data_IF_355606210087
#
_entry.id   IF_355606210087
#
_cell.length_a   1.000
_cell.length_b   1.000
_cell.length_c   1.000
_cell.angle_alpha   90.00
_cell.angle_beta   90.00
_cell.angle_gamma   90.00
#
_symmetry.space_group_name_H-M   'P 1'
#
loop_
_entity.id
_entity.type
_entity.pdbx_description
1 polymer ?
#
# COMPACT_ATOMS: atom_id res chain seq x y z
N UNK A 1 23.36 3.17 -7.57
CA UNK A 1 22.40 4.31 -8.36
C UNK A 1 22.47 5.48 -7.65
N UNK A 2 22.44 6.36 -7.60
CA UNK A 2 22.10 7.74 -7.30
C UNK A 2 20.92 8.19 -7.06
N UNK A 3 19.61 8.03 -6.50
CA UNK A 3 18.48 7.98 -6.44
C UNK A 3 18.03 9.11 -6.76
N UNK A 4 17.16 9.80 -7.66
CA UNK A 4 16.72 11.18 -8.42
C UNK A 4 16.74 11.95 -6.89
N UNK A 5 16.53 12.90 -6.82
CA UNK A 5 15.56 14.05 -5.92
C UNK A 5 14.58 13.76 -5.81
N UNK A 6 14.13 13.75 -4.55
CA UNK A 6 12.56 13.16 -4.34
C UNK A 6 11.81 14.60 -3.07
N UNK A 7 10.69 14.66 -3.13
CA UNK A 7 9.93 15.29 -2.50
C UNK A 7 9.58 14.48 -0.90
N UNK A 8 9.99 13.34 -0.91
CA UNK A 8 10.44 12.62 0.26
C UNK A 8 11.46 13.12 1.21
N UNK A 9 12.48 13.98 0.55
CA UNK A 9 13.62 14.44 1.41
C UNK A 9 13.42 15.81 0.87
N UNK A 10 12.76 16.31 1.08
CA UNK A 10 12.52 17.50 0.80
C UNK A 10 13.20 18.24 2.30
N UNK A 11 13.70 19.31 2.09
CA UNK A 11 14.45 19.96 3.36
C UNK A 11 13.82 21.96 2.88
N UNK A 12 13.46 22.37 3.93
CA UNK A 12 13.19 24.14 3.99
C UNK A 12 14.57 24.22 4.41
N UNK A 13 15.26 25.27 4.04
CA UNK A 13 16.77 25.70 4.46
C UNK A 13 16.65 27.45 4.76
N UNK A 14 16.66 28.07 5.76
CA UNK A 14 16.45 29.47 6.18
C UNK A 14 17.20 30.05 6.42
N UNK A 15 17.68 30.84 5.38
CA UNK A 15 18.91 31.38 5.25
C UNK A 15 18.65 33.22 5.55
N UNK A 16 20.16 33.90 5.84
CA UNK A 16 19.95 35.21 6.28
C UNK A 16 20.94 35.56 4.89
N UNK A 17 20.42 36.92 3.97
CA UNK A 17 21.51 36.55 2.69
C UNK A 17 21.46 38.28 3.00
N UNK A 18 22.99 38.72 2.71
CA UNK A 18 23.10 39.96 2.26
C UNK A 18 22.45 40.65 1.45
N UNK A 19 21.75 41.70 1.63
CA UNK A 19 20.97 42.26 0.51
C UNK A 19 21.33 42.85 -0.18
N UNK A 20 22.67 43.15 -0.73
CA UNK A 20 23.59 43.19 -2.07
C UNK A 20 24.10 42.24 -2.36
N UNK A 21 24.07 42.02 -4.22
CA UNK A 21 24.46 40.88 -4.72
C UNK A 21 23.71 39.83 -5.37
N UNK A 22 24.42 38.65 -5.37
CA UNK A 22 24.04 37.47 -6.42
C UNK A 22 23.80 36.39 -5.63
N UNK A 23 23.97 36.63 -4.19
CA UNK A 23 23.47 35.55 -3.64
C UNK A 23 22.42 34.73 -3.17
N UNK A 24 21.14 34.71 -3.65
CA UNK A 24 20.01 34.24 -4.17
C UNK A 24 20.57 33.44 -5.19
N UNK A 25 20.87 33.69 -6.50
CA UNK A 25 21.44 33.15 -8.15
C UNK A 25 22.37 32.28 -7.80
N UNK A 26 23.05 32.61 -6.50
CA UNK A 26 24.33 31.42 -6.39
C UNK A 26 24.32 30.57 -5.65
N UNK A 27 22.78 30.63 -4.51
CA UNK A 27 22.35 29.56 -3.31
C UNK A 27 21.79 28.38 -4.31
N UNK A 28 20.40 28.84 -5.12
CA UNK A 28 20.05 28.16 -6.58
C UNK A 28 20.94 27.08 -7.33
N UNK A 29 22.29 27.83 -7.81
CA UNK A 29 23.99 27.18 -8.72
C UNK A 29 24.04 26.47 -7.21
N UNK A 30 24.65 26.33 -6.00
CA UNK A 30 24.92 25.66 -5.33
C UNK A 30 24.05 24.59 -5.06
N UNK A 31 22.94 24.63 -4.92
CA UNK A 31 21.91 23.10 -5.00
C UNK A 31 21.79 22.11 -6.18
N UNK A 32 21.62 22.94 -7.48
CA UNK A 32 21.63 22.29 -8.61
C UNK A 32 22.95 22.02 -8.35
N UNK A 33 24.42 22.25 -8.89
CA UNK A 33 25.58 21.65 -8.47
C UNK A 33 26.00 20.73 -7.90
N UNK A 34 25.18 20.64 -6.34
CA UNK A 34 25.30 19.76 -5.39
C UNK A 34 24.17 18.29 -5.91
N UNK A 35 23.59 18.41 -7.24
CA UNK A 35 22.74 17.28 -7.77
C UNK A 35 21.24 17.32 -7.30
N UNK A 36 20.51 18.69 -5.79
CA UNK A 36 19.58 18.99 -5.60
C UNK A 36 18.65 19.68 -6.88
N UNK A 37 17.22 19.55 -6.36
CA UNK A 37 16.26 20.31 -6.94
C UNK A 37 15.39 21.64 -6.12
N UNK A 38 15.58 22.61 -6.28
CA UNK A 38 15.22 23.64 -5.72
C UNK A 38 13.39 23.62 -6.17
N UNK A 39 12.65 23.66 -5.20
CA UNK A 39 11.31 23.38 -5.70
C UNK A 39 10.53 24.49 -5.38
N UNK A 40 11.13 25.38 -3.81
CA UNK A 40 10.60 26.92 -3.94
C UNK A 40 11.82 27.96 -3.32
N UNK A 41 11.19 28.95 -3.64
CA UNK A 41 12.55 29.92 -3.05
C UNK A 41 11.22 31.39 -2.44
N UNK A 42 10.98 31.45 -1.55
CA UNK A 42 10.34 32.58 -0.89
C UNK A 42 11.64 33.72 -0.48
N UNK A 43 11.47 34.96 -0.93
CA UNK A 43 12.41 35.81 -0.24
C UNK A 43 11.72 36.90 0.61
N UNK A 44 11.74 37.33 1.36
CA UNK A 44 11.02 37.93 2.59
C UNK A 44 12.29 39.12 3.03
N UNK A 45 11.79 40.25 3.38
CA UNK A 45 12.38 41.71 3.78
C UNK A 45 12.98 41.10 5.37
N UNK A 46 14.59 41.22 5.49
CA UNK A 46 15.10 41.43 6.47
C UNK A 46 15.47 42.77 7.30
N UNK A 47 15.64 42.39 8.38
CA UNK A 47 15.64 43.69 9.23
C UNK A 47 17.57 44.41 8.91
N UNK A 48 18.07 45.73 8.13
CA UNK A 48 19.27 46.09 8.23
C UNK A 48 20.38 45.62 7.54
N UNK A 49 19.52 45.99 6.17
CA UNK A 49 20.57 45.44 4.85
C UNK A 49 20.68 43.67 4.52
N UNK A 50 20.49 43.41 5.33
CA UNK A 50 19.85 41.56 5.27
C UNK A 50 18.13 41.38 4.75
N UNK A 51 18.43 39.91 3.28
CA UNK A 51 17.38 39.36 3.36
C UNK A 51 17.00 38.12 3.90
N UNK A 52 15.80 37.64 4.08
CA UNK A 52 15.72 36.03 5.05
C UNK A 52 14.94 35.46 3.67
N UNK A 53 15.80 34.41 3.30
CA UNK A 53 15.28 33.33 2.01
C UNK A 53 14.94 32.70 2.55
N UNK A 54 13.81 31.63 2.82
CA UNK A 54 13.45 30.28 2.52
C UNK A 54 13.47 29.46 1.06
N UNK A 55 14.53 28.42 1.34
CA UNK A 55 14.89 27.68 -0.22
C UNK A 55 14.53 25.92 0.75
N UNK A 56 13.57 25.99 -0.11
CA UNK A 56 13.00 24.85 -0.30
C UNK A 56 13.61 23.84 -1.72
N UNK A 57 14.16 22.41 -1.69
CA UNK A 57 14.65 21.69 -2.13
C UNK A 57 14.19 19.89 -2.05
N UNK A 58 14.78 19.48 -2.70
CA UNK A 58 14.58 18.26 -3.03
C UNK A 58 15.68 17.20 -2.62
N UNK A 59 16.22 16.41 -2.41
CA UNK A 59 17.32 15.45 -2.27
C UNK A 59 16.92 13.99 -2.63
N UNK A 60 17.68 13.40 -3.02
CA UNK A 60 18.01 12.08 -2.86
C UNK A 60 17.83 11.22 -1.72
N UNK A 61 18.33 11.53 -0.54
CA UNK A 61 18.52 10.79 0.57
C UNK A 61 18.71 11.68 1.57
N UNK A 62 19.16 11.80 2.75
CA UNK A 62 19.06 11.94 3.82
C UNK A 62 21.05 12.51 3.76
N UNK A 63 21.50 11.76 3.19
CA UNK A 63 22.62 12.23 3.53
C UNK A 63 23.13 13.40 2.35
N UNK A 64 22.25 13.32 1.24
CA UNK A 64 22.42 14.10 0.26
C UNK A 64 21.33 15.60 0.27
N UNK A 65 20.18 15.21 1.75
CA UNK A 65 20.04 16.72 2.02
C UNK A 65 21.35 17.25 2.58
N UNK A 66 21.75 16.70 3.36
CA UNK A 66 22.86 17.43 4.46
C UNK A 66 23.89 18.03 3.80
N UNK A 67 24.28 17.33 2.41
CA UNK A 67 25.27 18.37 1.79
C UNK A 67 24.65 19.33 0.91
N UNK A 68 23.61 19.16 0.47
CA UNK A 68 23.10 20.50 0.24
C UNK A 68 22.84 21.32 0.97
N UNK A 69 22.43 21.71 2.35
CA UNK A 69 22.90 22.67 3.16
C UNK A 69 24.20 22.93 3.27
N UNK A 70 25.05 22.10 3.41
CA UNK A 70 26.98 22.55 3.33
C UNK A 70 26.67 23.29 2.18
N UNK A 71 26.47 22.87 0.86
CA UNK A 71 26.48 23.37 -0.44
C UNK A 71 26.07 24.80 0.03
N UNK A 72 24.47 25.36 0.21
CA UNK A 72 24.14 26.78 0.38
C UNK A 72 25.03 27.74 1.82
N UNK A 73 25.41 26.70 2.89
CA UNK A 73 26.08 27.62 3.72
C UNK A 73 27.95 27.83 3.48
N UNK A 74 28.02 27.13 2.03
CA UNK A 74 29.31 27.43 1.24
C UNK A 74 29.59 28.62 0.51
N UNK A 75 28.37 29.31 0.40
CA UNK A 75 27.63 31.03 -0.14
C UNK A 75 28.19 31.90 -0.09
N UNK A 76 29.00 32.81 -0.59
CA UNK A 76 29.61 33.79 0.27
C UNK A 76 28.50 34.73 0.73
N UNK A 77 28.49 35.25 2.17
CA UNK A 77 27.20 36.15 2.65
C UNK A 77 25.80 35.40 2.71
N UNK A 78 25.78 34.38 3.00
CA UNK A 78 24.73 33.23 3.54
C UNK A 78 24.86 32.58 4.56
N UNK A 79 24.05 32.91 5.42
CA UNK A 79 24.02 32.20 6.89
C UNK A 79 22.35 31.52 7.04
N UNK A 80 22.87 30.30 7.56
CA UNK A 80 22.28 29.38 7.19
C UNK A 80 21.21 29.15 9.04
N UNK A 81 21.00 29.66 9.59
CA UNK A 81 19.51 29.65 10.65
C UNK A 81 19.17 28.65 10.93
N UNK A 82 18.41 28.01 10.20
CA UNK A 82 17.19 26.99 10.39
C UNK A 82 17.04 25.84 9.11
N UNK A 83 17.53 24.77 9.33
CA UNK A 83 17.09 23.58 8.45
C UNK A 83 15.80 22.75 9.44
N UNK A 84 14.59 22.36 8.44
CA UNK A 84 13.58 21.79 8.64
C UNK A 84 13.19 20.72 7.65
N UNK A 85 13.17 19.42 7.42
CA UNK A 85 12.82 18.37 7.17
C UNK A 85 11.35 18.73 6.76
N UNK A 86 10.83 18.58 5.32
CA UNK A 86 9.36 18.38 5.23
C UNK A 86 8.31 17.46 5.48
N UNK A 87 8.95 16.31 5.57
CA UNK A 87 8.57 14.85 5.69
C UNK A 87 8.31 15.05 7.11
N UNK A 88 9.20 15.25 8.36
CA UNK A 88 9.53 15.26 9.88
C UNK A 88 7.66 16.20 10.01
N UNK A 89 8.35 17.68 9.51
CA UNK A 89 7.13 18.69 9.90
C UNK A 89 5.56 17.81 9.44
N UNK A 90 5.26 17.43 8.31
CA UNK A 90 3.90 16.63 7.86
C UNK A 90 3.30 15.95 9.54
N UNK A 91 4.39 14.92 9.78
CA UNK A 91 4.20 14.18 11.01
C UNK A 91 4.43 14.84 12.44
N UNK A 92 4.30 16.12 12.56
CA UNK A 92 4.36 16.59 13.82
C UNK A 92 2.52 16.73 14.31
N UNK A 93 2.60 16.41 15.84
CA UNK A 93 1.48 16.28 16.09
C UNK A 93 0.50 15.06 15.89
N UNK A 94 0.62 14.02 14.60
CA UNK A 94 0.18 13.10 14.16
C UNK A 94 -0.34 13.59 12.82
N UNK A 95 -1.06 12.80 11.55
CA UNK A 95 -1.71 12.70 10.56
C UNK A 95 -2.96 12.78 10.85
N UNK A 96 -3.13 12.61 11.38
CA UNK A 96 -4.96 12.38 11.95
C UNK A 96 -5.90 13.29 12.95
N UNK A 97 -6.94 13.24 13.32
CA UNK A 97 -8.08 14.01 13.93
C UNK A 97 -9.28 13.84 14.59
N UNK A 98 -9.27 13.59 15.51
CA UNK A 98 -11.31 13.34 15.64
C UNK A 98 -11.99 14.45 15.62
N UNK A 99 -13.27 14.38 14.91
CA UNK A 99 -14.28 14.94 14.81
C UNK A 99 -15.26 14.78 15.49
N UNK A 100 -15.96 15.58 16.31
CA UNK A 100 -17.50 15.39 16.28
C UNK A 100 -18.51 15.59 15.33
N UNK A 101 -18.96 14.70 14.90
CA UNK A 101 -20.16 14.63 14.05
C UNK A 101 -21.49 15.75 14.65
N UNK A 102 -21.87 15.81 15.86
CA UNK A 102 -22.66 16.30 16.78
C UNK A 102 -22.63 17.73 17.27
N UNK A 103 -23.12 18.58 16.97
CA UNK A 103 -22.85 19.69 17.98
C UNK A 103 -22.96 19.74 19.23
N UNK A 104 -22.42 19.72 20.32
CA UNK A 104 -22.20 19.79 22.10
C UNK A 104 -22.24 21.37 22.18
N UNK A 105 -23.86 22.73 21.85
CA UNK A 105 -23.40 23.87 21.93
C UNK A 105 -24.53 24.23 23.47
N UNK A 106 -25.63 23.60 23.49
CA UNK A 106 -26.20 23.50 24.98
C UNK A 106 -26.18 22.25 25.45
N UNK A 107 -27.20 22.46 26.69
CA UNK A 107 -27.76 21.65 27.77
C UNK A 107 -28.49 20.41 27.02
N UNK A 108 -29.37 20.80 25.90
CA UNK A 108 -30.40 19.58 25.53
C UNK A 108 -29.41 19.14 24.41
N UNK A 109 -28.64 19.25 23.47
CA UNK A 109 -27.88 19.04 22.67
C UNK A 109 -26.94 17.97 23.58
N UNK A 110 -26.83 18.40 25.07
CA UNK A 110 -25.47 17.41 26.02
C UNK A 110 -26.66 16.31 26.25
N UNK A 111 -27.45 16.78 26.68
CA UNK A 111 -28.52 15.56 27.38
C UNK A 111 -28.94 14.74 26.38
N UNK A 112 -29.29 14.56 24.98
CA UNK A 112 -29.18 14.09 23.93
C UNK A 112 -28.03 13.11 23.50
N UNK A 113 -27.25 13.70 23.49
CA UNK A 113 -26.12 13.31 22.96
C UNK A 113 -25.35 12.23 24.24
N UNK A 114 -25.10 12.52 25.58
CA UNK A 114 -24.62 11.78 26.57
C UNK A 114 -26.22 11.58 27.62
N UNK A 115 -25.71 12.26 28.45
CA UNK A 115 -26.46 11.52 29.89
C UNK A 115 -27.99 12.45 29.93
N UNK A 116 -29.06 12.09 30.03
CA UNK A 116 -29.61 11.06 30.05
C UNK A 116 -30.25 9.62 28.92
N UNK A 117 -30.04 10.96 27.93
CA UNK A 117 -30.05 10.68 26.77
C UNK A 117 -29.97 9.42 25.69
N UNK A 118 -28.69 9.45 26.08
CA UNK A 118 -27.55 8.06 25.46
C UNK A 118 -28.34 6.57 26.04
N UNK A 119 -28.73 6.45 27.59
CA UNK A 119 -28.94 5.13 28.27
C UNK A 119 -30.00 4.50 27.18
N UNK A 120 -30.99 5.28 26.69
CA UNK A 120 -32.16 4.93 26.30
C UNK A 120 -31.38 3.72 24.54
N UNK A 121 -30.24 4.67 23.91
CA UNK A 121 -29.89 3.86 23.16
C UNK A 121 -29.21 2.64 23.59
N UNK A 122 -28.57 2.92 24.57
CA UNK A 122 -27.47 1.80 25.06
C UNK A 122 -28.28 0.61 25.59
N UNK A 123 -29.81 0.81 26.07
CA UNK A 123 -31.20 -0.16 26.56
C UNK A 123 -30.94 -0.89 25.37
N UNK A 124 -31.81 0.36 24.30
CA UNK A 124 -31.80 -0.65 22.84
C UNK A 124 -30.72 -2.04 22.39
N UNK A 125 -29.96 -1.10 22.57
CA UNK A 125 -28.33 -1.83 21.88
C UNK A 125 -27.80 -3.26 22.85
N UNK A 126 -28.89 -3.11 24.19
CA UNK A 126 -28.58 -4.16 24.82
C UNK A 126 -29.47 -5.18 24.53
N UNK A 127 -30.57 -4.51 24.28
CA UNK A 127 -31.62 -5.69 23.51
C UNK A 127 -31.64 -6.33 22.26
N UNK A 128 -30.59 -5.21 21.05
CA UNK A 128 -30.74 -5.79 19.78
C UNK A 128 -28.96 -5.33 19.64
N UNK A 129 -28.27 -6.12 19.66
CA UNK A 129 -26.84 -5.95 19.28
C UNK A 129 -26.42 -5.25 17.97
N UNK A 130 -27.04 -6.13 17.24
CA UNK A 130 -27.66 -6.00 15.35
C UNK A 130 -27.15 -4.47 15.08
N UNK A 131 -27.66 -3.71 16.04
CA UNK A 131 -28.54 -2.53 15.53
C UNK A 131 -27.36 -1.77 16.04
N UNK A 132 -26.71 -2.00 16.37
CA UNK A 132 -24.80 -1.00 16.61
C UNK A 132 -24.15 -0.72 15.51
N UNK A 133 -24.24 -1.56 14.20
CA UNK A 133 -23.94 -0.94 13.00
C UNK A 133 -24.59 0.21 12.18
N UNK A 134 -25.97 0.88 12.98
CA UNK A 134 -26.92 1.46 12.29
C UNK A 134 -26.87 2.55 13.52
N UNK A 135 -26.71 2.61 14.83
CA UNK A 135 -26.53 3.36 16.05
C UNK A 135 -25.51 3.75 16.36
N UNK A 136 -23.83 3.47 16.32
CA UNK A 136 -23.28 3.71 16.39
C UNK A 136 -21.98 4.20 15.69
N UNK A 137 -20.88 4.28 15.60
CA UNK A 137 -19.78 4.48 14.85
C UNK A 137 -19.07 2.97 14.09
N UNK A 138 -19.63 1.93 14.55
CA UNK A 138 -19.54 0.48 14.03
C UNK A 138 -19.65 1.18 12.46
N UNK A 139 -20.78 1.55 12.58
CA UNK A 139 -21.09 1.46 11.00
C UNK A 139 -20.14 1.83 9.90
N UNK A 140 -19.34 2.84 10.19
CA UNK A 140 -17.93 3.07 9.07
C UNK A 140 -16.51 3.26 9.66
N UNK A 141 -16.39 2.42 11.08
CA UNK A 141 -15.02 2.48 11.49
C UNK A 141 -14.48 1.20 11.04
N UNK A 142 -13.14 1.45 11.03
CA UNK A 142 -11.67 0.26 10.76
C UNK A 142 -10.86 -0.33 11.45
N UNK A 143 -11.04 -0.79 12.29
CA UNK A 143 -9.01 -0.93 12.98
C UNK A 143 -8.13 -1.61 12.41
N UNK A 144 -6.89 -0.42 11.94
CA UNK A 144 -5.88 -0.69 11.40
C UNK A 144 -5.02 -1.31 12.44
N UNK A 145 -4.03 -2.61 12.23
CA UNK A 145 -3.74 -3.18 13.36
C UNK A 145 -2.75 -3.75 12.84
N UNK A 146 -1.36 -3.43 13.23
CA UNK A 146 -0.11 -3.93 13.55
C UNK A 146 0.67 -4.51 14.92
N UNK A 147 1.68 -5.17 14.41
CA UNK A 147 2.58 -5.63 15.61
C UNK A 147 3.87 -4.66 15.01
N UNK A 148 3.93 -4.14 14.20
CA UNK A 148 5.13 -3.49 13.62
C UNK A 148 6.34 -4.41 13.09
N UNK A 149 6.12 -5.37 12.71
CA UNK A 149 7.24 -6.92 12.97
C UNK A 149 7.61 -6.90 11.18
N UNK A 150 6.71 -6.25 10.00
CA UNK A 150 6.57 -6.56 8.70
C UNK A 150 6.78 -4.86 7.57
N UNK A 151 7.37 -4.06 8.10
CA UNK A 151 7.09 -2.52 8.00
C UNK A 151 7.75 -2.34 7.22
N UNK A 152 7.12 -1.79 5.93
CA UNK A 152 7.77 -0.98 4.63
C UNK A 152 8.95 -1.50 4.10
N UNK A 153 9.39 -2.97 4.31
CA UNK A 153 11.31 -3.29 3.94
C UNK A 153 11.52 -2.75 4.87
N UNK A 154 11.78 -2.28 5.73
CA UNK A 154 12.11 -2.50 7.36
C UNK A 154 12.47 -3.28 8.15
N UNK A 155 11.59 -4.16 7.98
CA UNK A 155 11.49 -5.09 8.72
C UNK A 155 10.66 -4.97 10.18
N UNK A 156 11.42 -6.01 10.85
CA UNK A 156 11.08 -5.77 12.85
C UNK A 156 11.13 -4.54 12.94
N UNK A 157 10.26 -3.73 13.05
CA UNK A 157 11.09 -2.36 13.88
C UNK A 157 9.91 -1.83 15.04
N UNK A 158 8.90 -2.61 15.48
CA UNK A 158 8.59 -2.45 16.45
C UNK A 158 7.35 -1.31 16.32
N UNK A 159 6.10 -1.45 17.38
CA UNK A 159 4.74 -0.93 16.93
C UNK A 159 4.55 0.87 17.21
N UNK A 160 5.48 1.15 18.13
CA UNK A 160 5.88 2.59 17.64
C UNK A 160 6.01 3.35 16.38
N UNK A 161 7.40 2.48 16.04
CA UNK A 161 7.98 3.18 14.58
C UNK A 161 7.07 2.47 13.51
N UNK A 162 5.84 1.87 13.44
CA UNK A 162 4.77 1.18 12.50
C UNK A 162 3.65 2.31 12.38
N UNK A 163 3.61 3.27 13.88
CA UNK A 163 2.90 4.43 14.05
C UNK A 163 2.35 5.12 13.16
N UNK A 164 3.31 6.04 12.36
CA UNK A 164 2.97 6.94 11.40
C UNK A 164 2.86 6.45 10.14
N UNK A 165 3.07 4.57 9.84
CA UNK A 165 2.56 4.22 8.32
C UNK A 165 0.60 3.96 8.66
N UNK A 166 0.56 3.28 10.08
CA UNK A 166 -0.67 3.16 10.12
C UNK A 166 -2.13 4.55 10.25
N UNK A 167 -1.06 5.51 10.58
CA UNK A 167 -1.94 6.60 10.56
C UNK A 167 -1.95 7.17 8.83
N UNK A 168 -0.76 7.23 8.30
CA UNK A 168 -0.75 7.17 6.87
C UNK A 168 -2.42 6.28 6.15
N UNK A 169 -2.02 5.06 6.82
CA UNK A 169 -3.52 3.59 6.38
C UNK A 169 -4.63 4.90 6.54
N UNK A 170 -4.77 5.20 7.32
CA UNK A 170 -5.92 6.00 8.73
C UNK A 170 -6.21 7.24 7.56
N UNK A 171 -5.55 8.10 7.45
CA UNK A 171 -6.39 8.85 6.14
C UNK A 171 -6.49 8.47 4.98
N UNK A 172 -5.63 7.83 4.52
CA UNK A 172 -5.64 6.94 3.22
C UNK A 172 -7.63 6.31 2.84
N UNK A 173 -7.51 5.54 4.13
CA UNK A 173 -9.11 5.51 4.04
C UNK A 173 -10.41 6.69 4.38
N UNK A 174 -9.42 7.41 5.29
CA UNK A 174 -10.71 8.59 5.00
C UNK A 174 -10.31 9.74 4.05
N UNK A 175 -9.77 9.34 2.93
CA UNK A 175 -9.05 10.35 1.74
C UNK A 175 -10.42 9.62 0.64
N UNK A 176 -10.11 8.22 0.55
CA UNK A 176 -10.59 7.94 -0.27
C UNK A 176 -12.02 7.23 -0.63
N UNK A 177 -12.47 6.89 0.60
CA UNK A 177 -13.75 6.02 0.85
C UNK A 177 -14.61 6.44 2.11
N UNK A 178 -13.79 7.39 2.94
CA UNK A 178 -14.78 8.50 4.16
C UNK A 178 -15.26 7.28 5.20
N UNK A 179 -13.91 6.77 5.71
CA UNK A 179 -14.09 5.69 6.11
C UNK A 179 -13.20 6.15 7.49
N UNK A 180 -13.89 6.29 9.06
CA UNK A 180 -13.24 6.42 9.72
C UNK A 180 -12.08 5.29 10.45
N UNK A 181 -11.34 5.14 9.71
CA UNK A 181 -9.39 4.25 10.76
C UNK A 181 -9.26 4.63 11.50
N UNK A 182 -8.71 3.61 12.74
CA UNK A 182 -7.85 3.64 13.93
C UNK A 182 -6.84 2.73 13.68
N UNK A 183 -5.35 3.37 13.59
CA UNK A 183 -4.27 2.90 13.97
C UNK A 183 -4.17 2.76 15.57
N UNK A 184 -3.92 0.90 15.42
CA UNK A 184 -3.77 0.02 16.69
C UNK A 184 -2.50 -0.61 16.56
N UNK A 185 -2.06 0.11 17.50
CA UNK A 185 -0.25 -0.69 16.96
C UNK A 185 -0.14 -1.28 18.70
N UNK A 186 0.47 -3.03 18.86
CA UNK A 186 0.07 -3.80 19.77
C UNK A 186 1.53 -3.87 19.91
N UNK A 187 1.65 -3.70 21.32
CA UNK A 187 3.26 -4.31 22.20
C UNK A 187 3.28 -6.01 22.22
N UNK A 188 3.08 -6.21 21.18
CA UNK A 188 3.04 -8.02 21.27
C UNK A 188 3.45 -8.65 20.35
N UNK A 189 3.70 -9.32 19.62
CA UNK A 189 3.78 -10.18 18.42
C UNK A 189 3.86 -11.78 18.51
N UNK A 190 3.19 -12.72 20.18
CA UNK A 190 2.46 -13.96 19.87
C UNK A 190 0.93 -13.48 19.70
N UNK A 191 0.92 -14.36 19.10
CA UNK A 191 -0.44 -14.69 17.98
C UNK A 191 -1.30 -14.65 18.73
N UNK A 192 -1.49 -15.34 19.78
CA UNK A 192 -2.85 -15.77 20.90
C UNK A 192 -3.06 -13.88 21.60
N UNK A 193 -2.35 -13.74 21.85
CA UNK A 193 -2.24 -12.29 21.87
C UNK A 193 -3.12 -11.41 21.27
N UNK A 194 -1.94 -11.28 20.22
CA UNK A 194 -2.93 -10.25 18.86
C UNK A 194 -4.13 -10.89 18.63
N UNK A 195 -4.33 -12.66 18.26
CA UNK A 195 -5.92 -12.62 18.05
C UNK A 195 -6.88 -12.40 19.12
N UNK A 196 -6.10 -12.35 20.56
CA UNK A 196 -7.58 -12.12 21.65
C UNK A 196 -7.78 -10.71 21.73
N UNK A 197 -6.69 -9.57 22.03
CA UNK A 197 -6.77 -8.12 21.68
C UNK A 197 -7.67 -7.65 20.77
N UNK A 198 -7.54 -8.21 19.63
CA UNK A 198 -8.48 -7.61 18.22
C UNK A 198 -10.20 -8.54 18.40
N UNK A 199 -9.78 -9.27 19.05
CA UNK A 199 -11.28 -9.80 19.06
C UNK A 199 -11.85 -9.22 20.35
N UNK A 200 -11.60 -8.64 21.60
CA UNK A 200 -11.74 -8.04 22.41
C UNK A 200 -12.41 -6.78 22.02
N UNK A 201 -11.48 -5.95 21.11
CA UNK A 201 -11.89 -4.26 20.79
C UNK A 201 -12.76 -4.40 19.45
N UNK A 202 -13.18 -5.09 18.92
CA UNK A 202 -13.92 -5.57 17.47
C UNK A 202 -15.37 -5.12 17.86
N UNK A 203 -16.04 -5.05 18.93
CA UNK A 203 -17.59 -4.34 18.86
C UNK A 203 -17.55 -3.09 18.21
N UNK A 204 -16.35 -2.17 18.60
CA UNK A 204 -16.15 -0.77 18.26
C UNK A 204 -16.11 -0.88 16.54
N UNK A 205 -15.87 -2.01 15.97
CA UNK A 205 -15.22 -1.82 14.62
C UNK A 205 -16.40 -2.20 13.79
N UNK A 206 -16.54 -2.26 12.61
CA UNK A 206 -16.87 -2.53 11.27
C UNK A 206 -15.96 -3.88 10.27
N UNK A 207 -15.19 -3.61 10.45
CA UNK A 207 -14.06 -4.22 10.02
C UNK A 207 -12.40 -4.32 10.55
N UNK A 208 -12.16 -5.06 10.26
CA UNK A 208 -10.95 -5.31 10.53
C UNK A 208 -9.89 -5.41 9.50
N UNK A 209 -8.42 -4.01 9.53
CA UNK A 209 -7.26 -4.02 8.42
C UNK A 209 -6.11 -4.64 9.20
N UNK A 210 -5.78 -5.94 9.11
CA UNK A 210 -4.29 -6.06 9.79
C UNK A 210 -3.19 -5.63 8.51
N UNK A 211 -2.10 -5.36 9.21
CA UNK A 211 -1.21 -4.12 7.99
C UNK A 211 0.30 -4.50 8.79
N UNK A 212 1.05 -5.12 8.48
CA UNK A 212 2.62 -5.32 8.19
C UNK A 212 2.54 -6.05 9.43
N UNK A 213 2.08 -7.35 8.96
CA UNK A 213 2.46 -8.69 10.40
C UNK A 213 3.35 -9.15 9.27
N UNK A 214 4.40 -9.92 10.08
CA UNK A 214 4.78 -10.82 8.84
C UNK A 214 4.82 -12.48 8.88
N UNK A 215 4.78 -12.93 8.03
CA UNK A 215 4.66 -14.33 7.37
C UNK A 215 5.63 -15.00 8.78
N UNK A 216 5.44 -16.35 9.15
CA UNK A 216 3.99 -16.87 8.95
C UNK A 216 2.86 -16.74 9.53
N UNK A 217 3.05 -15.76 10.71
CA UNK A 217 2.19 -15.46 11.96
C UNK A 217 1.14 -14.84 11.21
N UNK A 218 1.07 -13.82 10.23
CA UNK A 218 -0.10 -13.26 9.68
C UNK A 218 -1.50 -14.40 9.14
N UNK A 219 -0.89 -15.64 8.82
CA UNK A 219 -1.95 -16.28 7.96
C UNK A 219 -2.65 -16.72 9.33
N UNK A 220 -2.45 -17.32 10.06
CA UNK A 220 -2.62 -17.79 11.68
C UNK A 220 -3.67 -16.72 12.36
N UNK A 221 -3.11 -15.30 12.18
CA UNK A 221 -3.90 -14.07 12.81
C UNK A 221 -5.24 -13.87 11.94
N UNK A 222 -4.94 -13.79 10.72
CA UNK A 222 -6.06 -13.83 10.06
C UNK A 222 -6.92 -14.69 10.25
N UNK A 223 -6.86 -15.78 9.60
CA UNK A 223 -7.76 -17.22 9.85
C UNK A 223 -8.07 -17.16 10.99
N UNK A 224 -7.56 -17.41 11.75
CA UNK A 224 -8.42 -17.59 13.55
C UNK A 224 -9.50 -16.24 13.56
N UNK A 225 -8.99 -14.85 13.57
CA UNK A 225 -9.85 -13.81 13.46
C UNK A 225 -11.23 -13.73 12.88
N UNK A 226 -10.92 -13.85 11.43
CA UNK A 226 -12.24 -14.68 10.15
C UNK A 226 -12.78 -15.74 11.03
N UNK A 227 -12.18 -16.49 11.36
CA UNK A 227 -13.13 -17.67 12.23
C UNK A 227 -14.25 -17.16 13.49
N UNK A 228 -13.23 -16.64 14.42
CA UNK A 228 -14.35 -15.76 15.55
C UNK A 228 -15.12 -14.77 15.53
N UNK A 229 -14.81 -14.04 14.37
CA UNK A 229 -15.86 -12.68 14.23
C UNK A 229 -16.65 -12.43 13.01
N UNK A 230 -17.71 -11.62 13.44
CA UNK A 230 -18.93 -11.24 12.61
C UNK A 230 -18.33 -9.82 12.03
N UNK A 231 -17.41 -9.96 11.83
CA UNK A 231 -17.17 -8.78 10.95
C UNK A 231 -15.76 -8.75 10.09
N UNK A 232 -15.70 -8.48 8.75
CA UNK A 232 -14.86 -8.82 7.98
C UNK A 232 -13.08 -8.50 8.08
N UNK A 233 -12.19 -9.04 8.14
CA UNK A 233 -10.67 -9.47 8.47
C UNK A 233 -10.27 -9.45 7.03
N UNK A 234 -9.78 -8.22 6.75
CA UNK A 234 -8.97 -8.45 5.34
C UNK A 234 -6.81 -7.82 6.05
N UNK A 235 -5.80 -8.68 5.56
CA UNK A 235 -5.02 -8.47 5.40
C UNK A 235 -3.93 -7.59 4.36
N UNK A 236 -4.20 -6.46 4.35
CA UNK A 236 -3.47 -5.69 2.71
C UNK A 236 -2.90 -6.31 2.04
N UNK A 237 -1.42 -6.06 2.54
CA UNK A 237 -0.29 -7.21 2.36
C UNK A 237 -0.53 -8.43 1.10
N UNK A 238 -1.50 -9.13 2.22
CA UNK A 238 -1.86 -10.48 1.17
C UNK A 238 -2.74 -9.94 0.04
N UNK A 239 -4.23 -9.47 0.51
CA UNK A 239 -5.50 -9.30 -0.47
C UNK A 239 -5.17 -7.82 -1.12
N UNK A 240 -4.53 -6.93 -0.70
CA UNK A 240 -4.72 -5.71 -1.10
C UNK A 240 -3.83 -6.11 -2.32
N UNK A 241 -2.34 -6.09 -2.50
CA UNK A 241 -1.58 -6.30 -3.19
C UNK A 241 -2.15 -7.63 -4.14
N UNK A 242 -2.83 -8.87 -3.67
CA UNK A 242 -3.14 -10.12 -5.03
C UNK A 242 -4.05 -9.01 -5.87
N UNK A 243 -5.29 -8.10 -5.35
CA UNK A 243 -5.89 -7.55 -6.20
C UNK A 243 -5.75 -6.33 -6.99
N UNK A 244 -4.23 -5.66 -6.48
CA UNK A 244 -3.61 -4.53 -7.83
C UNK A 244 -3.02 -5.57 -8.73
N UNK A 245 -2.14 -6.40 -8.17
CA UNK A 245 -1.58 -7.39 -8.97
C UNK A 245 -2.07 -7.85 -10.49
N UNK A 246 -3.36 -8.50 -9.88
CA UNK A 246 -4.51 -9.09 -10.83
C UNK A 246 -4.95 -8.23 -12.03
N UNK A 247 -5.37 -7.25 -11.16
CA UNK A 247 -5.89 -5.55 -12.06
C UNK A 247 -5.20 -5.62 -12.76
N UNK A 248 -3.55 -5.01 -12.51
CA UNK A 248 -2.79 -4.49 -13.47
C UNK A 248 -2.24 -5.75 -14.55
N UNK A 249 -2.12 -6.97 -14.48
CA UNK A 249 -2.04 -8.14 -15.19
C UNK A 249 -3.13 -8.39 -16.30
N UNK A 250 -4.42 -8.23 -15.73
CA UNK A 250 -5.81 -8.03 -16.96
C UNK A 250 -5.23 -7.32 -17.92
N UNK A 251 -5.01 -6.23 -17.29
CA UNK A 251 -4.61 -5.07 -18.34
C UNK A 251 -3.35 -5.17 -19.15
N UNK A 252 -2.47 -5.90 -18.70
CA UNK A 252 -0.71 -6.16 -19.43
C UNK A 252 -1.53 -6.55 -20.53
N UNK A 253 -1.99 -8.22 -20.24
CA UNK A 253 -2.47 -8.84 -20.72
C UNK A 253 -3.12 -8.53 -22.03
N UNK A 254 -4.08 -7.78 -21.98
CA UNK A 254 -4.88 -6.99 -22.75
C UNK A 254 -3.96 -6.34 -24.03
N UNK A 255 -3.26 -5.50 -23.19
CA UNK A 255 -2.10 -5.14 -24.03
C UNK A 255 -0.91 -5.61 -25.25
N UNK A 256 -0.77 -7.18 -24.52
CA UNK A 256 0.07 -7.76 -25.44
C UNK A 256 -0.52 -8.53 -25.89
N UNK A 257 -2.10 -9.09 -25.91
CA UNK A 257 -2.63 -9.90 -26.96
C UNK A 257 -2.69 -11.20 -26.15
N UNK A 258 -2.31 -11.43 -25.42
CA UNK A 258 -2.16 -12.81 -24.66
C UNK A 258 -3.29 -12.99 -23.40
N UNK A 259 -3.76 -14.72 -22.98
CA UNK A 259 -4.58 -15.41 -22.40
C UNK A 259 -3.99 -15.58 -20.85
N UNK A 260 -5.00 -15.05 -19.89
CA UNK A 260 -3.85 -15.67 -18.64
C UNK A 260 -3.83 -17.31 -18.34
N UNK A 261 -4.66 -17.83 -18.81
CA UNK A 261 -4.40 -19.60 -18.94
C UNK A 261 -3.73 -20.06 -19.86
N UNK A 262 -2.93 -18.91 -20.55
CA UNK A 262 -2.00 -19.71 -21.66
C UNK A 262 -0.41 -19.00 -21.16
N UNK A 263 -0.40 -17.86 -20.82
CA UNK A 263 0.38 -17.34 -20.23
C UNK A 263 1.61 -18.11 -19.65
N UNK A 264 3.49 -18.32 -19.35
CA UNK A 264 3.81 -18.75 -18.52
C UNK A 264 4.08 -17.83 -17.29
N UNK A 265 3.80 -17.78 -16.45
CA UNK A 265 4.32 -16.49 -15.07
C UNK A 265 5.44 -17.46 -14.34
N UNK A 266 6.17 -16.40 -13.84
CA UNK A 266 6.91 -16.25 -12.81
C UNK A 266 7.31 -15.75 -11.57
N UNK A 267 6.91 -16.10 -10.46
CA UNK A 267 6.48 -15.59 -9.80
C UNK A 267 8.41 -15.60 -8.55
N UNK A 268 8.46 -14.06 -7.83
CA UNK A 268 10.23 -14.09 -6.98
C UNK A 268 9.04 -13.47 -5.65
N UNK A 269 9.04 -14.53 -4.98
CA UNK A 269 8.57 -14.37 -3.43
C UNK A 269 7.37 -14.86 -3.02
N UNK A 270 7.59 -16.11 -1.86
CA UNK A 270 6.70 -17.01 -1.62
C UNK A 270 6.22 -16.88 0.21
N UNK A 271 6.31 -15.27 0.25
CA UNK A 271 6.10 -15.12 1.38
C UNK A 271 4.35 -15.11 1.48
N UNK A 272 3.87 -13.74 2.84
CA UNK A 272 2.72 -13.27 2.31
C UNK A 272 1.59 -12.68 1.17
N UNK A 273 2.25 -11.84 0.94
CA UNK A 273 1.73 -11.29 -0.90
C UNK A 273 1.88 -12.48 -1.63
N UNK A 274 3.17 -12.69 -2.30
CA UNK A 274 3.41 -13.69 -3.16
C UNK A 274 2.32 -15.08 -2.94
N UNK A 275 2.13 -15.74 -2.49
CA UNK A 275 0.82 -16.73 -1.56
C UNK A 275 -0.33 -15.79 -2.43
N UNK A 276 -1.03 -15.12 -1.42
CA UNK A 276 -2.27 -14.26 -2.09
C UNK A 276 -2.49 -14.00 -3.24
N UNK A 277 -1.16 -13.30 -4.15
CA UNK A 277 -1.03 -13.26 -5.30
C UNK A 277 -1.50 -14.16 -5.97
N UNK A 278 -0.51 -15.41 -5.99
CA UNK A 278 -0.66 -16.45 -6.57
C UNK A 278 -2.42 -17.64 -6.24
N UNK A 279 -2.72 -17.50 -5.03
CA UNK A 279 -4.42 -17.80 -4.83
C UNK A 279 -5.13 -16.91 -6.14
N UNK A 280 -4.98 -15.87 -5.75
CA UNK A 280 -5.88 -14.76 -7.11
C UNK A 280 -5.72 -15.31 -8.65
N UNK A 281 -4.63 -15.19 -8.82
CA UNK A 281 -4.30 -15.40 -10.20
C UNK A 281 -4.96 -16.64 -10.13
N UNK A 282 -4.41 -18.12 -9.70
CA UNK A 282 -5.30 -19.46 -9.98
C UNK A 282 -6.45 -19.14 -10.10
N UNK A 283 -7.18 -18.83 -9.41
CA UNK A 283 -9.01 -18.58 -9.14
C UNK A 283 -9.12 -17.63 -10.47
N UNK A 284 -8.14 -16.60 -10.69
CA UNK A 284 -8.68 -16.07 -12.24
C UNK A 284 -8.00 -16.83 -13.90
N UNK A 285 -7.81 -17.74 -13.30
CA UNK A 285 -7.37 -18.88 -14.37
C UNK A 285 -5.99 -19.09 -15.02
N UNK A 286 -4.78 -18.55 -14.62
CA UNK A 286 -3.79 -18.81 -14.66
C UNK A 286 -3.04 -20.41 -14.38
N UNK A 287 -2.76 -21.02 -15.40
CA UNK A 287 -2.73 -22.90 -15.28
C UNK A 287 -0.67 -22.58 -15.73
N UNK A 288 0.22 -22.25 -15.32
CA UNK A 288 1.85 -22.05 -15.79
C UNK A 288 2.36 -21.45 -15.17
N UNK A 289 2.33 -21.86 -13.45
CA UNK A 289 2.99 -21.12 -12.79
C UNK A 289 3.84 -21.42 -12.32
N UNK A 290 5.09 -20.90 -11.95
CA UNK A 290 6.52 -21.13 -11.12
C UNK A 290 6.68 -19.64 -9.98
N UNK A 291 6.49 -20.83 -8.58
CA UNK A 291 6.61 -19.22 -7.63
C UNK A 291 8.37 -20.17 -6.99
N UNK A 292 9.04 -18.61 -6.65
CA UNK A 292 10.49 -19.12 -6.16
C UNK A 292 10.64 -18.53 -5.10
N UNK A 293 11.71 -19.41 -4.23
CA UNK A 293 11.53 -18.37 -3.11
C UNK A 293 13.02 -18.24 -3.16
N UNK A 294 13.89 -17.89 -1.86
CA UNK A 294 15.50 -17.53 -1.93
C UNK A 294 15.99 -19.00 -1.96
N UNK A 295 15.53 -19.85 -1.84
CA UNK A 295 16.26 -21.44 -2.67
C UNK A 295 15.72 -21.75 -4.09
N UNK A 296 15.32 -21.20 -4.91
CA UNK A 296 15.00 -21.26 -5.98
C UNK A 296 13.40 -22.07 -6.16
N UNK A 297 13.10 -22.26 -7.02
CA UNK A 297 11.72 -22.82 -7.15
C UNK A 297 11.09 -23.44 -6.56
N UNK A 298 9.57 -23.57 -5.95
CA UNK A 298 9.10 -24.68 -5.24
C UNK A 298 8.05 -25.48 -5.94
N UNK A 299 8.44 -26.72 -6.15
CA UNK A 299 7.95 -27.78 -6.23
C UNK A 299 7.68 -29.13 -5.17
N UNK A 300 6.80 -30.18 -5.39
CA UNK A 300 6.24 -31.33 -5.33
C UNK A 300 7.77 -31.90 -4.78
N UNK A 301 7.81 -32.02 -2.94
CA UNK A 301 8.89 -33.05 -2.52
C UNK A 301 10.29 -32.17 -2.58
N UNK A 302 10.46 -31.21 -2.88
CA UNK A 302 11.57 -29.88 -2.21
C UNK A 302 11.50 -30.68 -0.57
N UNK A 303 12.56 -30.76 -0.11
CA UNK A 303 12.52 -30.89 1.34
C UNK A 303 12.61 -29.26 1.88
N UNK A 304 12.17 -29.16 3.58
CA UNK A 304 12.15 -28.03 4.28
C UNK A 304 10.83 -27.26 3.96
N UNK A 305 10.04 -27.38 3.04
CA UNK A 305 8.88 -26.93 2.93
C UNK A 305 7.81 -26.23 4.16
N UNK A 306 7.96 -25.48 4.80
CA UNK A 306 6.51 -25.18 5.58
C UNK A 306 5.14 -25.12 5.16
N UNK A 307 3.90 -25.12 5.73
CA UNK A 307 2.51 -25.64 5.38
C UNK A 307 2.01 -24.48 4.12
N UNK A 308 2.82 -22.94 4.15
CA UNK A 308 2.46 -22.34 3.07
C UNK A 308 3.28 -23.07 2.04
N UNK A 309 4.69 -23.46 1.93
CA UNK A 309 5.27 -23.37 0.42
C UNK A 309 4.79 -24.80 0.34
N UNK A 310 4.08 -25.74 0.68
CA UNK A 310 3.93 -26.78 0.95
C UNK A 310 2.41 -26.80 -0.33
N UNK A 311 1.52 -25.90 0.29
CA UNK A 311 0.58 -25.63 -0.18
C UNK A 311 0.43 -25.10 -1.79
N UNK A 312 2.02 -24.16 -2.12
CA UNK A 312 2.43 -23.79 -3.36
C UNK A 312 2.93 -24.50 -4.17
N UNK A 313 3.53 -26.00 -3.59
CA UNK A 313 4.03 -26.88 -4.14
C UNK A 313 3.32 -27.55 -4.68
N UNK A 314 2.01 -28.35 -3.83
CA UNK A 314 0.65 -28.40 -5.02
C UNK A 314 0.19 -27.73 -6.03
N UNK A 315 0.20 -26.97 -5.75
CA UNK A 315 -0.72 -25.81 -7.15
C UNK A 315 -0.26 -25.45 -7.59
N UNK A 316 1.21 -25.21 -8.03
CA UNK A 316 2.19 -24.39 -8.92
C UNK A 316 3.03 -25.59 -9.79
N UNK A 317 3.29 -25.38 -10.58
CA UNK A 317 4.95 -25.88 -10.56
C UNK A 317 4.62 -27.25 -11.54
N UNK A 318 3.33 -27.63 -12.27
CA UNK A 318 2.98 -28.69 -12.84
C UNK A 318 3.86 -29.04 -14.00
N UNK A 319 5.15 -28.41 -14.87
CA UNK A 319 6.17 -28.85 -15.23
C UNK A 319 7.34 -29.25 -14.83
N UNK A 320 7.58 -29.27 -12.95
CA UNK A 320 8.55 -29.83 -12.18
C UNK A 320 9.81 -29.24 -12.29
N UNK A 321 9.72 -28.00 -12.49
CA UNK A 321 11.36 -27.12 -12.57
C UNK A 321 11.69 -27.12 -11.05
N UNK A 322 12.58 -27.36 -11.06
CA UNK A 322 13.90 -27.45 -10.24
C UNK A 322 14.76 -26.23 -10.07
N UNK A 323 14.91 -25.69 -10.67
CA UNK A 323 16.17 -24.47 -10.85
C UNK A 323 15.82 -23.14 -10.22
N UNK A 324 16.71 -22.53 -10.51
CA UNK A 324 16.74 -21.00 -9.58
C UNK A 324 16.05 -20.03 -10.78
N UNK A 325 15.62 -18.94 -9.68
CA UNK A 325 14.92 -17.88 -10.40
C UNK A 325 15.48 -17.39 -12.51
N UNK A 326 16.57 -17.64 -12.45
CA UNK A 326 17.18 -16.50 -13.53
C UNK A 326 16.87 -17.53 -14.66
N UNK A 327 16.99 -19.27 -14.23
CA UNK A 327 16.46 -19.87 -15.42
C UNK A 327 15.31 -20.53 -15.30
N UNK A 328 14.02 -19.87 -14.56
CA UNK A 328 12.92 -19.74 -14.08
C UNK A 328 11.98 -19.03 -15.47
N UNK A 329 12.80 -18.03 -15.57
CA UNK A 329 12.20 -16.89 -16.46
C UNK A 329 12.19 -16.99 -17.98
N UNK A 330 13.38 -17.94 -17.95
CA UNK A 330 13.49 -18.00 -19.42
C UNK A 330 12.44 -18.28 -20.05
N UNK A 331 12.36 -17.59 -21.10
CA UNK A 331 10.91 -18.00 -21.95
C UNK A 331 9.17 -17.87 -21.36
N UNK A 332 9.08 -17.11 -20.23
CA UNK A 332 8.27 -16.52 -19.33
C UNK A 332 7.81 -15.39 -20.01
N UNK A 333 6.35 -15.31 -20.44
CA UNK A 333 5.43 -14.45 -20.36
C UNK A 333 5.11 -13.15 -19.49
N UNK A 334 5.14 -14.07 -18.15
CA UNK A 334 5.24 -12.98 -17.12
C UNK A 334 6.04 -12.77 -16.03
N UNK A 335 6.90 -11.90 -15.63
CA UNK A 335 7.56 -11.85 -14.44
C UNK A 335 6.71 -10.71 -13.49
N UNK A 336 6.84 -11.62 -12.09
CA UNK A 336 5.74 -11.07 -10.88
C UNK A 336 6.55 -11.02 -9.74
N UNK A 337 7.46 -10.13 -9.15
CA UNK A 337 8.36 -9.90 -8.14
C UNK A 337 7.45 -9.16 -6.99
N UNK A 338 7.31 -10.07 -5.37
CA UNK A 338 7.11 -9.77 -4.26
C UNK A 338 8.08 -9.87 -3.45
N UNK A 339 9.19 -9.73 -3.72
CA UNK A 339 10.53 -10.54 -2.83
C UNK A 339 11.67 -9.39 -2.47
N UNK A 340 12.64 -9.56 -2.77
CA UNK A 340 14.01 -8.27 -2.87
C UNK A 340 14.47 -7.95 -3.81
N UNK A 341 15.02 -6.68 -3.64
CA UNK A 341 15.81 -5.74 -4.43
C UNK A 341 16.77 -7.01 -5.63
N UNK A 342 16.81 -6.63 -6.65
CA UNK A 342 17.69 -7.27 -7.66
C UNK A 342 18.18 -8.67 -7.70
N UNK A 343 16.88 -9.13 -7.75
CA UNK A 343 17.23 -10.86 -7.92
C UNK A 343 17.14 -11.28 -9.25
N UNK A 344 16.77 -10.60 -10.07
CA UNK A 344 16.63 -10.85 -11.53
C UNK A 344 17.56 -9.31 -12.35
N UNK A 345 18.49 -9.48 -13.27
CA UNK A 345 19.20 -8.55 -14.20
C UNK A 345 17.85 -8.27 -15.57
N UNK A 346 18.05 -6.65 -16.30
CA UNK A 346 17.99 -6.83 -17.29
C UNK A 346 18.20 -7.88 -18.25
N UNK A 347 19.21 -8.19 -18.50
CA UNK A 347 20.02 -10.09 -19.24
C UNK A 347 18.95 -10.67 -19.19
N UNK A 348 18.05 -11.37 -18.00
CA UNK A 348 17.38 -12.22 -17.32
C UNK A 348 15.80 -11.85 -18.31
N UNK A 349 15.36 -10.29 -17.85
CA UNK A 349 14.06 -10.08 -18.92
C UNK A 349 14.48 -9.91 -20.12
N UNK A 350 15.35 -10.35 -20.56
CA UNK A 350 15.79 -10.44 -22.52
C UNK A 350 15.36 -11.52 -22.56
N UNK A 351 15.38 -12.91 -21.97
CA UNK A 351 15.43 -14.07 -22.44
C UNK A 351 14.03 -14.77 -21.93
N UNK A 352 12.76 -13.49 -21.28
CA UNK A 352 11.10 -14.06 -21.46
C UNK A 352 10.92 -14.00 -22.85
N UNK A 353 9.75 -14.24 -22.72
CA UNK A 353 9.01 -14.86 -24.54
C UNK A 353 8.91 -13.08 -24.95
N UNK A 354 8.48 -13.12 -26.21
CA UNK A 354 8.20 -11.77 -26.74
C UNK A 354 7.26 -11.48 -26.29
N UNK A 355 6.57 -10.23 -26.23
CA UNK A 355 5.69 -9.29 -24.84
C UNK A 355 5.82 -9.35 -23.55
N UNK A 356 6.74 -9.47 -23.13
CA UNK A 356 6.93 -9.70 -21.32
C UNK A 356 6.09 -9.02 -21.00
N UNK A 357 5.63 -9.62 -19.52
CA UNK A 357 5.39 -8.50 -18.76
C UNK A 357 5.77 -8.36 -17.68
N UNK A 358 6.48 -7.03 -17.02
CA UNK A 358 7.46 -7.26 -15.63
C UNK A 358 6.94 -6.68 -14.16
N UNK A 359 6.21 -7.05 -13.19
CA UNK A 359 6.02 -6.03 -12.15
C UNK A 359 7.72 -7.17 -11.14
N UNK A 360 7.60 -5.60 -10.77
CA UNK A 360 8.63 -5.66 -9.91
C UNK A 360 8.50 -4.62 -8.45
N UNK A 361 8.15 -5.19 -7.52
CA UNK A 361 7.13 -4.87 -6.49
C UNK A 361 8.06 -4.80 -5.61
N UNK A 362 8.90 -4.92 -5.10
CA UNK A 362 9.68 -4.89 -4.38
C UNK A 362 10.25 -3.18 -3.72
N UNK A 363 10.27 -2.58 -2.52
CA UNK A 363 10.33 -1.49 -1.87
C UNK A 363 11.43 -1.62 -0.89
N UNK A 364 12.61 -0.47 -0.93
CA UNK A 364 11.88 0.58 -1.80
C UNK A 364 12.73 0.40 -3.65
N UNK A 365 13.33 -0.31 -3.50
CA UNK A 365 14.02 -0.99 -4.73
C UNK A 365 13.75 -2.21 -5.17
N UNK A 366 13.07 -2.15 -6.11
CA UNK A 366 12.49 -3.40 -7.35
C UNK A 366 13.91 -4.53 -7.47
N UNK A 367 13.00 -5.70 -7.89
CA UNK A 367 13.39 -7.26 -7.98
C UNK A 367 14.31 -6.84 -9.33
N UNK A 368 14.16 -5.25 -10.14
CA UNK A 368 15.44 -5.11 -11.92
C UNK A 368 14.89 -3.76 -11.41
N UNK A 369 15.84 -3.55 -12.28
CA UNK A 369 16.09 -1.67 -12.58
C UNK A 369 15.19 -1.67 -13.67
N UNK A 370 14.34 -0.72 -13.10
CA UNK A 370 12.92 -0.82 -14.44
C UNK A 370 13.48 -0.48 -15.62
N UNK A 371 14.28 0.31 -15.94
CA UNK A 371 14.91 1.33 -17.29
C UNK A 371 15.67 0.11 -17.82
N UNK A 372 16.55 -0.20 -17.46
CA UNK A 372 17.01 -1.65 -17.93
C UNK A 372 15.69 -3.01 -18.65
N UNK A 373 14.54 -3.20 -17.56
CA UNK A 373 13.48 -4.29 -18.02
C UNK A 373 12.34 -3.49 -19.42
N UNK A 374 12.39 -2.31 -19.46
CA UNK A 374 11.99 -1.72 -20.03
C UNK A 374 12.42 -1.85 -21.92
N UNK A 375 13.60 -2.29 -21.65
CA UNK A 375 14.65 -2.34 -22.91
C UNK A 375 14.00 -3.82 -23.71
N UNK A 376 13.70 -4.50 -22.97
CA UNK A 376 13.11 -6.17 -23.49
C UNK A 376 11.88 -6.30 -22.64
N UNK A 377 10.77 -5.44 -21.97
CA UNK A 377 9.48 -6.03 -21.78
C UNK A 377 8.76 -5.25 -22.63
N UNK A 378 7.73 -5.36 -22.94
CA UNK A 378 6.39 -5.00 -23.52
C UNK A 378 5.64 -4.09 -22.68
N UNK A 379 5.80 -4.70 -21.10
CA UNK A 379 5.05 -3.87 -20.19
C UNK A 379 5.92 -3.69 -18.74
N UNK A 380 6.06 -2.86 -17.90
CA UNK A 380 6.87 -2.96 -17.09
C UNK A 380 5.96 -2.01 -16.09
N UNK A 381 5.43 -2.23 -14.70
CA UNK A 381 5.03 -1.75 -13.22
C UNK A 381 6.01 -2.08 -12.14
N UNK A 382 6.03 -1.24 -11.43
CA UNK A 382 6.74 -1.23 -10.43
C UNK A 382 6.07 -0.76 -8.81
N UNK A 383 6.44 -0.53 -7.54
CA UNK A 383 5.69 0.14 -6.48
C UNK A 383 5.91 1.53 -6.22
N UNK A 384 7.01 1.62 -7.28
CA UNK A 384 7.53 3.47 -7.03
C UNK A 384 6.10 4.25 -7.94
N UNK A 385 6.36 5.30 -6.98
CA UNK A 385 5.47 6.31 -7.56
C UNK A 385 6.03 7.40 -9.00
N UNK A 386 7.34 7.08 -8.59
CA UNK A 386 7.78 8.28 -10.02
C UNK A 386 8.07 7.02 -11.22
N UNK A 387 7.97 6.20 -11.31
CA UNK A 387 7.71 5.56 -12.74
C UNK A 387 6.40 4.89 -13.48
N UNK A 388 5.81 4.76 -14.66
CA UNK A 388 4.53 4.67 -14.59
C UNK A 388 3.81 3.30 -14.09
N UNK A 389 2.69 3.16 -14.51
CA UNK A 389 2.07 2.02 -13.80
C UNK A 389 2.46 1.52 -12.36
N UNK A 390 2.22 2.67 -11.57
CA UNK A 390 2.75 2.38 -9.97
C UNK A 390 1.47 1.08 -9.30
N UNK A 391 1.83 0.04 -9.44
CA UNK A 391 1.01 -0.61 -8.16
C UNK A 391 1.19 -0.04 -7.00
N UNK A 392 -0.26 -0.03 -6.35
CA UNK A 392 -0.33 0.35 -5.05
C UNK A 392 -1.41 -0.13 -4.31
N UNK A 393 -1.41 -0.99 -3.20
CA UNK A 393 -2.64 -1.13 -2.60
C UNK A 393 -3.73 -0.18 -2.28
N UNK A 394 -3.22 0.70 -2.34
CA UNK A 394 -4.43 2.02 -2.05
C UNK A 394 -5.33 2.16 -2.85
N UNK A 395 -5.24 1.26 -3.96
CA UNK A 395 -6.04 1.26 -5.30
C UNK A 395 -7.46 0.18 -4.91
N UNK A 396 -6.99 -0.59 -3.84
CA UNK A 396 -7.67 -1.76 -3.79
C UNK A 396 -8.72 -1.63 -2.45
N UNK A 397 -7.61 -1.39 -0.97
CA UNK A 397 -8.11 -1.41 0.41
C UNK A 397 -9.47 -0.43 0.67
N UNK A 398 -9.28 0.70 0.12
CA UNK A 398 -10.09 1.74 0.26
C UNK A 398 -11.53 1.42 -0.24
N UNK A 399 -11.62 0.89 -1.43
CA UNK A 399 -13.21 0.45 -2.00
C UNK A 399 -13.43 -0.66 -1.61
N UNK A 400 -12.81 -2.41 -1.30
CA UNK A 400 -12.99 -2.86 -0.76
C UNK A 400 -13.71 -3.16 0.78
N UNK A 401 -13.34 -2.55 1.61
CA UNK A 401 -13.82 -1.82 2.55
C UNK A 401 -15.34 -1.28 2.92
N UNK A 402 -15.05 0.37 2.00
CA UNK A 402 -16.19 0.87 1.46
C UNK A 402 -17.30 -0.29 1.39
N UNK A 403 -17.11 -1.02 0.19
CA UNK A 403 -17.89 -2.03 -0.01
C UNK A 403 -18.74 -3.07 0.93
N UNK A 404 -17.44 -3.50 1.47
CA UNK A 404 -17.79 -4.45 2.48
C UNK A 404 -18.96 -3.95 4.18
N UNK A 405 -18.44 -2.69 4.03
CA UNK A 405 -19.18 -1.48 5.26
C UNK A 405 -20.91 -1.09 5.01
N UNK A 406 -20.76 -1.19 3.46
CA UNK A 406 -21.97 -0.82 2.67
C UNK A 406 -23.17 -1.84 2.18
N UNK A 407 -22.30 -3.03 2.30
CA UNK A 407 -23.47 -4.32 2.16
C UNK A 407 -23.37 -4.88 3.91
N UNK A 408 -22.79 -4.15 5.07
CA UNK A 408 -22.68 -4.70 6.28
C UNK A 408 -22.20 -6.62 6.07
N UNK A 409 -21.40 -6.63 5.42
CA UNK A 409 -20.58 -7.89 5.04
C UNK A 409 -20.02 -8.53 6.28
N UNK A 410 -20.32 -9.62 6.97
CA UNK A 410 -19.27 -10.45 7.93
C UNK A 410 -18.02 -11.42 7.79
N UNK A 411 -18.08 -11.10 5.83
CA UNK A 411 -16.98 -11.91 5.51
C UNK A 411 -16.02 -11.41 4.58
N UNK A 412 -15.15 -11.66 4.15
CA UNK A 412 -14.65 -11.80 2.58
C UNK A 412 -14.18 -12.72 1.92
N UNK A 413 -14.72 -12.95 0.89
CA UNK A 413 -15.03 -14.06 -0.19
C UNK A 413 -13.66 -13.71 -1.19
N UNK A 414 -13.46 -14.44 -1.64
CA UNK A 414 -12.38 -14.69 -3.06
C UNK A 414 -12.91 -14.30 -4.06
N UNK A 415 -14.61 -14.19 -4.68
CA UNK A 415 -15.38 -13.42 -5.49
C UNK A 415 -15.33 -12.45 -5.49
N UNK A 416 -15.45 -11.47 -4.15
CA UNK A 416 -15.26 -10.28 -3.55
C UNK A 416 -14.01 -10.03 -4.00
N UNK A 417 -12.77 -10.13 -3.75
CA UNK A 417 -11.41 -10.11 -4.36
C UNK A 417 -11.12 -9.98 -5.80
N UNK A 418 -11.80 -10.91 -6.60
CA UNK A 418 -11.60 -10.80 -8.15
C UNK A 418 -12.38 -9.77 -8.74
N UNK A 419 -13.90 -9.73 -8.06
CA UNK A 419 -14.63 -8.65 -8.57
C UNK A 419 -14.16 -7.45 -8.29
N UNK A 420 -13.60 -6.74 -6.99
CA UNK A 420 -12.51 -5.84 -6.55
C UNK A 420 -11.29 -5.54 -7.87
N UNK A 421 -10.76 -6.53 -8.03
CA UNK A 421 -9.42 -6.75 -9.43
C UNK A 421 -10.55 -6.42 -10.27
N UNK A 422 -11.18 -6.37 -10.84
CA UNK A 422 -11.86 -6.70 -11.94
C UNK A 422 -12.41 -5.08 -12.50
N UNK A 423 -13.32 -4.65 -11.30
CA UNK A 423 -13.61 -3.24 -11.46
C UNK A 423 -12.43 -2.01 -11.23
N UNK A 424 -11.37 -2.38 -10.74
CA UNK A 424 -10.52 -1.77 -10.61
C UNK A 424 -9.34 -2.12 -11.89
N UNK A 425 -9.00 -3.03 -12.92
CA UNK A 425 -8.84 -2.51 -14.37
C UNK A 425 -9.58 -2.09 -15.08
N UNK A 426 -10.80 -1.90 -15.11
CA UNK A 426 -12.15 -1.58 -15.84
C UNK A 426 -12.19 0.01 -15.77
N UNK A 427 -11.06 0.38 -14.97
CA UNK A 427 -11.48 2.34 -14.53
C UNK A 427 -10.94 2.52 -15.66
N UNK A 428 -9.79 1.57 -16.25
CA UNK A 428 -8.76 2.40 -17.23
C UNK A 428 -10.00 1.89 -18.51
N UNK A 429 -9.92 2.61 -19.64
CA UNK A 429 -10.53 2.51 -20.59
C UNK A 429 -9.90 2.31 -21.85
N UNK A 430 -10.45 1.22 -22.97
CA UNK A 430 -10.13 -0.04 -23.29
C UNK A 430 -8.88 1.04 -24.46
N UNK A 431 -9.52 1.98 -25.06
CA UNK A 431 -8.98 3.30 -25.80
C UNK A 431 -7.57 3.78 -25.08
N UNK A 432 -7.66 3.75 -23.89
CA UNK A 432 -6.72 4.68 -23.07
C UNK A 432 -5.53 3.87 -22.90
N UNK A 433 -5.83 2.16 -23.00
CA UNK A 433 -4.59 0.56 -22.14
C UNK A 433 -3.57 1.08 -23.25
N UNK A 434 -2.37 0.91 -23.00
CA UNK A 434 -1.26 1.18 -23.05
C UNK A 434 0.06 0.55 -22.20
N UNK A 435 1.29 0.51 -22.62
CA UNK A 435 2.54 -0.02 -21.72
C UNK A 435 2.51 0.86 -20.96
N UNK A 436 2.35 2.31 -21.44
CA UNK A 436 2.53 2.63 -19.55
C UNK A 436 1.22 3.20 -18.75
N UNK A 437 -0.14 2.88 -19.31
CA UNK A 437 -1.49 3.31 -18.37
C UNK A 437 -1.77 1.89 -18.77
N UNK A 438 -1.47 0.75 -17.49
CA UNK A 438 -2.42 -0.59 -17.43
C UNK A 438 -3.08 -0.46 -16.12
N UNK A 439 -2.99 0.43 -14.96
CA UNK A 439 -3.63 0.53 -13.65
C UNK A 439 -3.77 1.79 -13.65
N UNK A 440 -5.11 2.19 -12.95
CA UNK A 440 -4.80 3.79 -12.58
C UNK A 440 -4.33 4.74 -11.68
N UNK A 441 -4.29 5.80 -11.99
CA UNK A 441 -3.66 6.50 -10.93
C UNK A 441 -4.51 6.40 -9.43
N UNK A 442 -4.09 6.36 -8.46
CA UNK A 442 -4.42 6.48 -7.14
C UNK A 442 -5.48 7.62 -6.81
N UNK A 443 -5.20 8.60 -7.59
CA UNK A 443 -6.04 9.79 -7.96
C UNK A 443 -7.52 9.91 -8.28
N UNK A 444 -7.80 9.14 -9.27
CA UNK A 444 -8.82 8.49 -10.32
C UNK A 444 -9.95 8.92 -9.75
N UNK A 445 -10.90 9.73 -10.01
CA UNK A 445 -12.07 9.56 -8.81
C UNK A 445 -13.09 8.40 -8.80
N UNK A 446 -13.19 7.05 -9.90
CA UNK A 446 -13.81 6.28 -9.85
C UNK A 446 -12.89 5.01 -9.59
N UNK A 447 -11.91 4.91 -8.91
CA UNK A 447 -10.92 3.81 -8.31
C UNK A 447 -12.00 3.11 -7.09
N UNK A 448 -12.08 4.18 -5.81
CA UNK A 448 -12.74 3.66 -4.71
C UNK A 448 -14.11 3.48 -5.11
N UNK A 449 -14.44 4.17 -5.79
CA UNK A 449 -16.69 3.88 -5.77
C UNK A 449 -16.30 2.68 -6.85
N UNK A 450 -15.66 2.62 -7.93
CA UNK A 450 -16.21 1.27 -8.80
C UNK A 450 -16.13 -0.31 -7.82
N UNK A 451 -14.79 -0.37 -7.50
CA UNK A 451 -14.12 -1.04 -6.47
C UNK A 451 -15.47 -1.36 -5.35
N UNK A 452 -15.69 -0.30 -5.07
CA UNK A 452 -16.68 -0.68 -4.00
C UNK A 452 -18.12 -1.03 -4.24
N UNK A 453 -18.41 -0.56 -5.53
CA UNK A 453 -19.89 -1.34 -6.05
C UNK A 453 -19.61 -2.40 -6.26
N UNK A 454 -18.70 -2.92 -6.76
CA UNK A 454 -18.24 -4.19 -7.12
C UNK A 454 -17.82 -5.46 -6.10
N UNK A 455 -17.25 -4.98 -5.14
CA UNK A 455 -17.36 -5.64 -4.17
C UNK A 455 -19.03 -5.84 -3.06
N UNK A 456 -19.53 -4.53 -2.98
CA UNK A 456 -21.18 -4.74 -2.51
C UNK A 456 -21.39 -5.40 -3.35
N UNK A 457 -21.99 -5.63 -4.09
CA UNK A 457 -22.95 -6.40 -5.44
C UNK A 457 -22.54 -7.71 -5.09
N UNK A 458 -21.00 -8.15 -4.86
CA UNK A 458 -21.31 -9.27 -4.68
C UNK A 458 -21.41 -10.21 -3.59
N UNK A 459 -21.13 -9.36 -2.61
CA UNK A 459 -21.31 -9.50 -0.79
C UNK A 459 -22.76 -9.80 -0.33
N UNK A 460 -24.12 -8.93 -1.37
CA UNK A 460 -25.29 -9.05 -1.02
C UNK A 460 -25.85 -10.26 -1.92
N UNK A 461 -25.02 -10.61 -3.08
CA UNK A 461 -25.66 -11.92 -3.57
C UNK A 461 -24.98 -12.70 -3.06
N UNK A 462 -24.09 -13.25 -2.73
CA UNK A 462 -23.83 -14.34 -1.63
C UNK A 462 -24.13 -14.28 -0.08
N UNK A 463 -24.93 -12.91 0.46
CA UNK A 463 -25.60 -13.29 1.44
C UNK A 463 -26.87 -14.00 0.99
N UNK A 464 -27.18 -13.53 -0.09
CA UNK A 464 -28.71 -14.31 -0.44
C UNK A 464 -28.70 -15.15 -0.56
N UNK A 465 -27.80 -15.77 -0.87
CA UNK A 465 -27.69 -17.21 -1.70
C UNK A 465 -27.68 -18.18 -0.29
N UNK A 466 -26.88 -17.92 0.59
CA UNK A 466 -27.03 -18.80 2.62
C UNK A 466 -28.21 -18.27 3.15
N UNK A 467 -29.00 -17.61 3.06
CA UNK A 467 -30.35 -17.47 3.58
C UNK A 467 -30.99 -19.03 3.63
N UNK A 468 -31.71 -19.55 3.59
CA UNK A 468 -32.52 -20.79 3.61
C UNK A 468 -33.90 -20.50 2.59
N UNK A 469 -33.92 -21.26 1.85
CA UNK A 469 -35.32 -20.94 0.81
C UNK A 469 -36.99 -20.94 2.20
#
# INVERSE_FOLDING_TARGET
MTMAPSVSYSITARLEVASHGRAVSEITRAVEQAGGVVTALDVNSGNRGALRVDVTCAASDTAHAESLVAAMAEVPGVTVHKVSDRTFLLHLGGKIEMRSKVPLRNRDDLSMAYTPGVARVSLALAAKPEDARRLTIKRNSVAVVTDGSAVLGLGNVGPYAALPVMEGKAALFKRFANIDAWPICLDTQDTDQIVATVAAIAPGFGGINLEDISAPRCFEVEKRLRAMLDIPVFHDDQHGTAIVVLAALTNALRVVGKDIGDVKIVMAGAGAAGTAVLKLLLNAGARHVVSCDINGAVYAGREGLNENLQWIAEHTNTGHYTGDLAGAVVGADVFIGVSAPNVIAGEDVKKMAPGAIVFALANPDPEVDPDEAREYAAVVATGRSDYPNQINNVLAFPGVFRGLLDAQSTTITEGMLVAAARALADVVPAEELGPDYIIPSVFHPDVASGVAAAVREVAIVEAAAKLPA
#
